data_IF_139662109785
#
_entry.id   IF_139662109785
#
_cell.length_a   1.000
_cell.length_b   1.000
_cell.length_c   1.000
_cell.angle_alpha   90.00
_cell.angle_beta   90.00
_cell.angle_gamma   90.00
#
_symmetry.space_group_name_H-M   'P 1'
#
loop_
_entity.id
_entity.type
_entity.pdbx_description
1 polymer ?
#
# COMPACT_ATOMS: atom_id res chain seq x y z
N UNK A 1 -23.52 23.03 15.41
CA UNK A 1 -22.44 23.11 14.57
C UNK A 1 -21.84 21.60 15.22
N UNK A 2 -21.81 21.24 13.88
CA UNK A 2 -21.26 19.57 13.83
C UNK A 2 -20.29 19.46 14.05
N UNK A 3 -19.19 19.81 14.53
CA UNK A 3 -17.85 18.85 14.38
C UNK A 3 -17.40 17.98 13.44
N UNK A 4 -17.09 18.26 12.15
CA UNK A 4 -17.03 17.29 10.98
C UNK A 4 -15.81 15.97 12.06
N UNK A 5 -16.50 14.88 12.25
CA UNK A 5 -15.36 13.96 12.63
C UNK A 5 -14.70 13.43 11.36
N UNK A 6 -13.34 13.72 11.30
CA UNK A 6 -12.65 13.39 10.21
C UNK A 6 -12.09 11.94 10.22
N UNK A 7 -13.23 11.07 9.90
CA UNK A 7 -12.77 9.77 10.22
C UNK A 7 -11.40 9.18 9.05
N UNK A 8 -10.37 8.75 9.72
CA UNK A 8 -9.14 8.56 8.82
C UNK A 8 -9.54 7.53 8.13
N UNK A 9 -9.72 7.05 7.13
CA UNK A 9 -9.82 5.29 6.45
C UNK A 9 -8.71 5.14 6.58
N UNK A 10 -7.60 3.98 6.70
CA UNK A 10 -6.47 2.90 7.04
C UNK A 10 -7.11 1.54 6.41
N UNK A 11 -5.89 1.74 5.74
CA UNK A 11 -5.66 -0.53 5.09
C UNK A 11 -4.35 -0.56 5.93
N UNK A 12 -4.47 -1.72 6.97
CA UNK A 12 -3.89 -2.05 7.71
C UNK A 12 -3.03 -3.66 7.01
N UNK A 13 -1.83 -3.38 6.74
CA UNK A 13 -1.10 -4.60 6.57
C UNK A 13 -0.18 -5.25 6.97
N UNK A 14 0.54 -6.59 6.92
CA UNK A 14 1.65 -7.00 7.81
C UNK A 14 2.75 -6.74 7.10
N UNK A 15 3.96 -6.54 7.51
CA UNK A 15 4.83 -6.31 7.39
C UNK A 15 5.98 -7.26 7.27
N UNK A 16 6.66 -8.54 7.73
CA UNK A 16 7.22 -9.18 8.46
C UNK A 16 6.96 -9.86 9.86
N UNK A 17 6.81 -9.11 10.75
CA UNK A 17 6.60 -9.00 11.97
C UNK A 17 5.76 -7.83 12.84
N UNK A 18 5.68 -6.97 11.72
CA UNK A 18 5.19 -5.63 12.30
C UNK A 18 3.78 -5.34 11.23
N UNK A 19 2.75 -4.29 11.85
CA UNK A 19 1.76 -4.25 11.10
C UNK A 19 1.94 -2.65 10.77
N UNK A 20 1.82 -2.85 9.27
CA UNK A 20 1.48 -0.66 8.92
C UNK A 20 0.34 -0.60 8.34
N UNK A 21 -0.04 0.66 8.41
CA UNK A 21 -1.10 1.39 7.84
C UNK A 21 -1.04 2.57 6.51
N UNK A 22 -1.64 2.13 5.92
CA UNK A 22 -1.54 3.28 4.98
C UNK A 22 -2.97 4.07 4.67
N UNK A 23 -3.03 5.24 4.09
CA UNK A 23 -4.51 5.77 4.04
C UNK A 23 -5.09 5.47 2.60
N UNK A 24 -6.54 5.33 2.51
CA UNK A 24 -7.09 3.92 1.87
C UNK A 24 -7.15 5.17 0.50
N UNK A 25 -7.13 6.36 0.37
CA UNK A 25 -6.92 7.46 -0.70
C UNK A 25 -5.78 7.40 -1.53
N UNK A 26 -4.50 6.56 -0.77
CA UNK A 26 -3.66 6.49 -1.59
C UNK A 26 -3.33 5.00 -1.96
N UNK A 27 -4.04 4.31 -1.63
CA UNK A 27 -4.53 2.52 -2.24
C UNK A 27 -4.88 2.73 -3.38
N UNK A 28 -4.18 2.32 -4.34
CA UNK A 28 -4.82 1.59 -5.77
C UNK A 28 -5.55 0.85 -6.13
N UNK A 29 -4.82 -0.02 -5.58
CA UNK A 29 -4.60 -1.58 -5.99
C UNK A 29 -4.68 -2.67 -4.62
N UNK A 30 -5.48 -3.68 -4.51
CA UNK A 30 -4.92 -4.34 -4.02
C UNK A 30 -4.97 -5.77 -4.96
N UNK A 31 -3.30 -6.11 -5.01
CA UNK A 31 -3.32 -7.85 -5.90
C UNK A 31 -2.48 -8.50 -5.30
N UNK A 32 -2.99 -9.53 -5.29
CA UNK A 32 -2.06 -10.61 -5.14
C UNK A 32 -0.48 -10.51 -5.73
N UNK A 33 0.54 -10.66 -5.54
CA UNK A 33 1.75 -10.58 -6.03
C UNK A 33 1.85 -11.91 -7.19
N UNK A 34 2.14 -11.08 -8.19
CA UNK A 34 2.49 -12.47 -9.44
C UNK A 34 3.80 -12.63 -9.97
N UNK A 35 4.00 -13.03 -10.64
CA UNK A 35 5.64 -13.29 -11.20
C UNK A 35 6.18 -12.14 -11.52
N UNK A 36 7.06 -11.72 -10.76
CA UNK A 36 7.80 -10.63 -11.39
C UNK A 36 8.92 -10.39 -12.68
N UNK A 37 8.44 -9.80 -13.64
CA UNK A 37 8.95 -10.04 -14.93
C UNK A 37 10.25 -9.10 -15.13
N UNK A 38 11.57 -9.75 -14.92
CA UNK A 38 12.70 -8.82 -15.20
C UNK A 38 12.95 -8.37 -16.56
N UNK A 39 13.05 -7.15 -16.76
CA UNK A 39 13.30 -6.47 -17.72
C UNK A 39 14.84 -6.82 -17.86
N UNK A 40 15.78 -7.27 -19.18
CA UNK A 40 16.88 -7.18 -19.56
C UNK A 40 17.48 -6.07 -19.76
N UNK A 41 18.90 -5.64 -18.98
CA UNK A 41 19.41 -4.00 -18.66
C UNK A 41 18.53 -2.58 -17.60
N UNK A 42 17.50 -3.95 -17.25
CA UNK A 42 17.30 -2.66 -16.20
C UNK A 42 18.15 -2.67 -14.52
N UNK A 43 18.29 -1.26 -14.16
CA UNK A 43 19.28 -0.78 -13.14
C UNK A 43 18.40 -1.83 -12.24
N UNK A 44 19.60 -2.19 -11.49
CA UNK A 44 19.10 -2.75 -9.96
C UNK A 44 18.16 -2.48 -8.97
N UNK A 45 17.43 -1.14 -9.26
CA UNK A 45 16.57 -0.36 -8.50
C UNK A 45 15.26 -0.29 -9.40
N UNK A 46 15.05 -1.31 -10.68
CA UNK A 46 13.90 -1.55 -11.26
C UNK A 46 13.10 -2.61 -11.05
#
# INVERSE_FOLDING_TARGET
MSAKESTIQLVVFKLGSERYGVETSQVKEIIRVEEITRIPNAPEFV
#
